data_IF_926533452988
#
_entry.id   IF_926533452988
#
_cell.length_a   1.000
_cell.length_b   1.000
_cell.length_c   1.000
_cell.angle_alpha   90.00
_cell.angle_beta   90.00
_cell.angle_gamma   90.00
#
_symmetry.space_group_name_H-M   'P 1'
#
loop_
_entity.id
_entity.type
_entity.pdbx_description
1 polymer ?
#
# COMPACT_ATOMS: atom_id res chain seq x y z
N UNK A 1 -26.04 -0.86 -4.84
CA UNK A 1 -25.54 -0.63 -5.35
C UNK A 1 -24.46 -0.26 -4.78
N UNK A 2 -23.22 -0.41 -5.66
CA UNK A 2 -21.99 -0.26 -4.77
C UNK A 2 -21.18 1.33 -4.49
N UNK A 3 -21.06 1.29 -3.35
CA UNK A 3 -20.94 2.83 -3.00
C UNK A 3 -19.88 3.09 -3.84
N UNK A 4 -19.36 4.45 -4.41
CA UNK A 4 -18.40 5.02 -5.23
C UNK A 4 -17.21 5.45 -4.58
N UNK A 5 -16.26 5.00 -4.04
CA UNK A 5 -15.26 5.90 -3.18
C UNK A 5 -14.16 6.32 -3.90
N UNK A 6 -14.02 7.25 -3.77
CA UNK A 6 -12.21 7.98 -4.30
C UNK A 6 -11.43 7.69 -3.70
N UNK A 7 -10.03 7.57 -4.11
CA UNK A 7 -8.90 7.35 -3.54
C UNK A 7 -8.09 8.52 -3.82
N UNK A 8 -7.16 9.05 -3.14
CA UNK A 8 -6.19 10.41 -3.72
C UNK A 8 -4.90 9.72 -2.63
N UNK A 9 -4.12 9.37 -3.75
CA UNK A 9 -2.43 9.00 -2.71
C UNK A 9 -1.49 10.34 -3.26
N UNK A 10 -0.91 10.85 -1.92
CA UNK A 10 -0.38 11.77 -2.47
C UNK A 10 1.57 11.41 -1.79
N UNK A 11 2.73 11.57 -2.33
CA UNK A 11 4.00 10.88 -1.76
C UNK A 11 4.05 12.28 -1.08
N UNK A 12 4.88 11.77 -0.03
CA UNK A 12 5.66 12.48 1.58
C UNK A 12 6.55 12.70 0.93
N UNK A 13 7.24 12.63 2.08
CA UNK A 13 8.89 13.42 1.88
C UNK A 13 9.71 12.44 0.97
N UNK A 14 9.41 11.14 0.55
CA UNK A 14 10.18 10.57 -0.89
C UNK A 14 9.08 9.36 -1.47
N UNK A 15 9.54 8.99 -2.33
CA UNK A 15 8.35 7.79 -3.04
C UNK A 15 8.03 6.93 -2.22
N UNK A 16 8.82 6.48 -0.82
CA UNK A 16 8.82 5.28 -0.29
C UNK A 16 7.58 5.66 1.58
N UNK A 17 7.10 6.76 1.13
CA UNK A 17 6.32 7.12 1.95
C UNK A 17 4.81 7.90 1.76
N UNK A 18 3.82 7.07 1.07
CA UNK A 18 2.45 7.50 0.34
C UNK A 18 1.57 7.58 1.45
N UNK A 19 1.18 9.29 1.32
CA UNK A 19 -0.41 9.08 2.16
C UNK A 19 -1.58 8.52 0.73
N UNK A 20 -2.82 8.00 1.73
CA UNK A 20 -4.07 7.88 0.84
C UNK A 20 -5.24 8.15 2.14
N UNK A 21 -5.50 9.13 0.97
CA UNK A 21 -7.32 9.40 1.60
C UNK A 21 -8.30 8.92 0.92
N UNK A 22 -9.37 8.52 1.64
CA UNK A 22 -10.12 7.46 1.04
C UNK A 22 -11.52 8.70 0.94
N UNK A 23 -12.67 9.45 0.47
CA UNK A 23 -13.15 9.18 0.23
C UNK A 23 -14.81 8.95 -0.18
N UNK A 24 -15.98 9.21 0.68
CA UNK A 24 -17.18 8.54 0.09
C UNK A 24 -17.30 9.03 -1.35
N UNK A 25 -19.04 8.99 -1.64
CA UNK A 25 -19.48 9.57 -2.86
C UNK A 25 -19.69 11.17 -2.69
N UNK A 26 -19.73 11.76 -1.68
CA UNK A 26 -20.32 13.56 -1.47
C UNK A 26 -18.64 14.16 -0.89
N UNK A 27 -17.66 13.16 -1.12
CA UNK A 27 -16.33 14.08 -1.41
C UNK A 27 -15.89 14.04 0.28
N UNK A 28 -16.82 13.49 1.05
CA UNK A 28 -16.25 13.31 2.27
C UNK A 28 -15.05 12.65 3.11
N UNK A 29 -13.75 12.93 3.31
CA UNK A 29 -12.97 12.04 4.25
C UNK A 29 -13.00 11.35 5.36
N UNK A 30 -13.40 10.13 4.56
CA UNK A 30 -13.34 8.54 5.58
C UNK A 30 -12.29 7.98 6.07
N UNK A 31 -11.12 8.80 5.94
CA UNK A 31 -9.78 8.34 6.78
C UNK A 31 -8.53 8.76 5.69
N UNK A 32 -7.31 8.77 6.85
CA UNK A 32 -6.13 8.37 6.08
C UNK A 32 -5.21 7.41 6.37
N UNK A 33 -4.68 6.87 5.37
CA UNK A 33 -3.93 5.91 5.70
C UNK A 33 -2.67 6.25 5.11
N UNK A 34 -1.39 4.84 5.35
CA UNK A 34 -0.14 4.94 4.72
C UNK A 34 0.48 4.31 3.95
N UNK A 35 1.44 3.84 3.18
CA UNK A 35 2.04 2.89 2.94
C UNK A 35 3.88 3.81 3.39
N UNK A 36 4.63 2.78 4.13
CA UNK A 36 5.80 3.59 4.49
C UNK A 36 6.96 2.83 4.59
N UNK A 37 7.67 2.77 3.74
CA UNK A 37 8.87 1.92 2.91
C UNK A 37 9.92 2.00 3.83
N UNK A 38 10.92 1.15 4.25
CA UNK A 38 12.39 2.04 4.32
C UNK A 38 12.53 2.41 6.34
N UNK A 39 13.46 1.77 6.85
CA UNK A 39 13.20 1.80 8.13
C UNK A 39 13.71 3.72 8.40
N UNK A 40 14.10 4.60 7.93
CA UNK A 40 14.70 5.72 7.86
C UNK A 40 12.87 6.18 7.74
N UNK A 41 12.33 6.08 7.30
CA UNK A 41 10.68 6.28 7.30
C UNK A 41 9.87 5.88 8.40
N UNK A 42 9.94 4.18 8.21
CA UNK A 42 9.28 3.60 9.72
C UNK A 42 9.85 4.64 10.96
N UNK A 43 11.05 4.82 11.21
CA UNK A 43 11.71 5.66 12.66
C UNK A 43 11.03 6.60 12.88
N UNK A 44 10.63 7.90 11.52
CA UNK A 44 9.99 8.76 11.95
C UNK A 44 8.39 8.85 12.40
N UNK A 45 7.56 7.44 11.41
CA UNK A 45 6.37 7.51 12.32
C UNK A 45 6.29 6.79 13.46
N UNK A 46 7.40 5.95 14.24
CA UNK A 46 7.24 5.22 15.20
C UNK A 46 7.49 6.46 16.25
N UNK A 47 7.92 7.57 15.75
CA UNK A 47 7.79 8.93 16.82
C UNK A 47 6.81 9.54 17.16
N UNK A 48 6.49 9.84 15.80
CA UNK A 48 4.90 10.10 15.83
C UNK A 48 3.96 9.33 16.47
N UNK A 49 3.77 8.19 16.47
CA UNK A 49 3.11 7.31 17.25
C UNK A 49 3.03 7.09 18.55
N UNK A 50 4.51 7.56 19.19
CA UNK A 50 5.18 7.63 20.38
C UNK A 50 4.99 9.13 21.09
N UNK A 51 5.01 9.89 20.23
CA UNK A 51 4.28 11.51 20.28
C UNK A 51 2.84 11.78 20.47
N UNK A 52 1.73 10.43 20.32
CA UNK A 52 0.19 10.64 19.78
C UNK A 52 -0.22 11.58 18.68
N UNK A 53 0.90 11.72 17.47
CA UNK A 53 1.01 13.02 16.86
C UNK A 53 0.68 12.29 15.36
N UNK A 54 0.10 10.89 15.77
CA UNK A 54 0.38 9.69 14.22
C UNK A 54 -1.25 10.18 13.68
N UNK A 55 -1.90 10.65 12.95
CA UNK A 55 -2.93 10.44 11.90
C UNK A 55 -3.47 9.65 11.09
N UNK A 56 -2.95 8.54 10.83
CA UNK A 56 -3.14 7.61 10.25
C UNK A 56 -3.92 6.57 10.63
N UNK A 57 -4.84 6.18 10.36
CA UNK A 57 -6.04 5.02 10.98
C UNK A 57 -5.44 3.75 10.74
N UNK A 58 -4.76 3.59 9.46
CA UNK A 58 -4.07 2.12 8.59
C UNK A 58 -2.56 2.82 8.63
N UNK A 59 -1.69 2.24 8.85
CA UNK A 59 -0.38 2.39 7.94
C UNK A 59 0.07 0.10 7.60
N UNK A 60 0.96 0.22 6.21
CA UNK A 60 1.23 -0.67 5.70
C UNK A 60 2.96 -0.52 5.88
N UNK A 61 3.60 -1.29 6.68
CA UNK A 61 5.03 -1.03 7.05
C UNK A 61 5.88 -1.84 6.18
N UNK A 62 7.20 -1.51 5.71
CA UNK A 62 8.27 -2.38 5.09
C UNK A 62 9.35 -1.95 4.95
N UNK A 63 10.35 -2.69 6.06
CA UNK A 63 11.91 -2.36 6.15
C UNK A 63 12.71 -2.11 5.23
N UNK A 64 12.39 -2.81 3.62
CA UNK A 64 13.15 -2.52 3.14
C UNK A 64 12.35 -1.85 1.31
N UNK A 65 13.17 -0.45 1.20
CA UNK A 65 12.58 0.14 0.16
C UNK A 65 12.56 -0.56 -1.10
N UNK A 66 11.22 -0.61 -2.19
CA UNK A 66 10.89 -1.26 -2.59
C UNK A 66 10.37 -2.72 -2.25
N UNK A 67 10.12 -2.83 -1.15
CA UNK A 67 9.23 -3.70 -0.57
C UNK A 67 10.31 -5.20 -0.27
N UNK A 68 9.74 -6.63 -0.45
CA UNK A 68 10.46 -7.68 -0.35
C UNK A 68 11.05 -8.01 -1.93
N UNK A 69 10.88 -7.38 -2.22
CA UNK A 69 11.91 -7.68 -3.60
C UNK A 69 13.17 -6.68 -3.84
N UNK A 70 13.36 -6.29 -2.71
CA UNK A 70 14.63 -5.72 -2.55
C UNK A 70 15.18 -5.77 -0.87
N UNK A 71 14.54 -6.80 -0.35
CA UNK A 71 15.43 -7.41 0.78
C UNK A 71 16.72 -8.21 0.45
N UNK A 72 17.30 -8.21 1.60
CA UNK A 72 18.70 -8.64 1.64
C UNK A 72 19.06 -10.20 1.28
N UNK A 73 17.51 -11.01 1.23
CA UNK A 73 17.97 -12.02 0.92
C UNK A 73 17.84 -12.58 -0.06
N UNK A 74 17.31 -11.45 -1.30
CA UNK A 74 17.55 -11.57 -2.77
C UNK A 74 18.26 -11.84 -3.62
N UNK A 75 18.59 -12.63 -4.61
CA UNK A 75 19.92 -13.07 -4.75
C UNK A 75 20.35 -11.86 -5.81
N UNK A 76 22.07 -11.57 -5.36
CA UNK A 76 21.96 -10.26 -5.97
C UNK A 76 22.54 -10.25 -7.45
N UNK A 77 21.92 -9.43 -7.89
CA UNK A 77 22.02 -9.10 -9.75
C UNK A 77 23.42 -8.67 -9.57
N UNK A 78 23.71 -8.93 -11.08
CA UNK A 78 25.51 -8.87 -10.99
C UNK A 78 25.17 -7.61 -11.73
N UNK A 79 26.53 -7.02 -12.08
CA UNK A 79 26.55 -5.50 -12.26
C UNK A 79 25.94 -5.13 -13.54
N UNK A 80 25.81 -6.14 -14.37
CA UNK A 80 25.36 -5.94 -15.74
C UNK A 80 23.96 -6.28 -16.08
N UNK A 81 22.88 -6.45 -14.84
CA UNK A 81 21.27 -7.65 -14.94
C UNK A 81 20.57 -6.07 -14.21
N UNK A 82 19.28 -7.16 -13.97
CA UNK A 82 18.15 -5.84 -13.84
C UNK A 82 17.67 -5.21 -12.74
N UNK A 83 17.60 -4.18 -12.29
CA UNK A 83 17.39 -3.68 -10.90
C UNK A 83 16.01 -3.80 -10.26
N UNK A 84 15.98 -4.43 -8.88
CA UNK A 84 14.74 -4.66 -8.22
C UNK A 84 13.66 -3.52 -9.12
N UNK A 85 13.80 -2.49 -9.48
CA UNK A 85 12.65 -1.31 -10.05
C UNK A 85 12.44 -2.50 -11.17
N UNK A 86 12.96 -3.08 -12.20
CA UNK A 86 12.53 -3.52 -13.45
C UNK A 86 11.80 -4.38 -13.09
N UNK A 87 12.23 -4.95 -12.08
CA UNK A 87 11.36 -6.05 -11.59
C UNK A 87 9.47 -6.32 -11.22
N UNK A 88 9.61 -4.79 -10.89
CA UNK A 88 8.35 -4.01 -10.20
C UNK A 88 7.19 -4.65 -11.41
N UNK A 89 7.52 -3.86 -12.74
CA UNK A 89 6.37 -4.25 -13.77
C UNK A 89 5.70 -5.39 -14.14
N UNK A 90 6.70 -6.22 -13.83
CA UNK A 90 6.43 -8.05 -14.37
C UNK A 90 5.80 -8.59 -12.96
N UNK A 91 6.60 -8.00 -12.12
CA UNK A 91 5.72 -8.50 -10.73
C UNK A 91 3.95 -8.35 -10.94
N UNK A 92 3.51 -6.72 -11.17
CA UNK A 92 2.40 -6.46 -11.34
C UNK A 92 1.86 -7.32 -12.51
N UNK A 93 2.09 -7.18 -13.46
CA UNK A 93 1.61 -8.34 -14.52
C UNK A 93 1.63 -9.69 -14.22
N UNK A 94 2.28 -10.44 -12.99
CA UNK A 94 1.78 -11.70 -13.01
C UNK A 94 0.72 -11.86 -12.13
N UNK A 95 0.87 -10.87 -10.75
CA UNK A 95 0.03 -10.92 -9.85
C UNK A 95 -1.55 -10.45 -10.63
N UNK A 96 -1.48 -9.58 -11.34
CA UNK A 96 -2.76 -9.04 -12.35
C UNK A 96 -3.51 -10.19 -13.18
N UNK A 97 -2.70 -11.13 -13.48
CA UNK A 97 -3.01 -12.33 -14.26
C UNK A 97 -3.89 -13.13 -13.64
N UNK A 98 -3.43 -13.75 -12.24
CA UNK A 98 -4.09 -14.26 -11.37
C UNK A 98 -5.35 -14.17 -10.53
N UNK A 99 -6.36 -14.86 -11.29
CA UNK A 99 -7.55 -14.90 -10.45
C UNK A 99 -7.15 -15.11 -8.96
N UNK A 100 -7.21 -14.51 -8.18
CA UNK A 100 -7.75 -15.02 -6.42
C UNK A 100 -8.73 -15.70 -6.32
N UNK A 101 -8.60 -16.66 -5.93
CA UNK A 101 -9.95 -17.44 -5.05
C UNK A 101 -10.16 -16.69 -3.76
N UNK A 102 -10.77 -16.23 -3.46
CA UNK A 102 -11.03 -15.63 -1.81
C UNK A 102 -11.61 -16.99 -1.64
N UNK A 103 -10.99 -17.09 -0.47
CA UNK A 103 -11.66 -18.17 0.51
C UNK A 103 -13.02 -17.32 1.38
N UNK A 104 -14.02 -18.00 1.14
CA UNK A 104 -15.11 -17.71 2.37
C UNK A 104 -14.76 -17.47 3.16
N UNK A 105 -13.72 -17.84 4.46
CA UNK A 105 -13.85 -18.15 5.74
C UNK A 105 -14.04 -17.47 6.83
N UNK A 106 -13.37 -16.01 5.49
CA UNK A 106 -13.29 -15.05 6.28
C UNK A 106 -13.64 -13.15 6.23
N UNK A 107 -14.65 -13.77 5.86
CA UNK A 107 -15.64 -12.64 4.98
C UNK A 107 -16.05 -11.65 5.93
N UNK A 108 -16.56 -11.94 7.40
CA UNK A 108 -16.86 -11.16 8.34
C UNK A 108 -15.79 -9.91 8.82
N UNK A 109 -14.70 -10.59 9.29
CA UNK A 109 -13.72 -9.43 9.52
C UNK A 109 -12.92 -8.84 8.60
N UNK A 110 -12.27 -9.65 7.63
CA UNK A 110 -11.74 -9.00 6.60
C UNK A 110 -13.02 -8.15 5.40
N UNK A 111 -14.35 -8.52 5.89
CA UNK A 111 -15.11 -7.54 5.20
C UNK A 111 -14.82 -6.01 5.92
N UNK A 112 -14.86 -5.91 7.41
CA UNK A 112 -14.59 -4.52 7.86
C UNK A 112 -13.10 -3.80 7.53
N UNK A 113 -12.37 -4.76 7.17
CA UNK A 113 -10.41 -4.42 6.52
C UNK A 113 -10.34 -4.12 5.05
N UNK A 114 -10.58 -4.36 4.21
CA UNK A 114 -11.26 -4.59 2.63
C UNK A 114 -12.53 -4.40 2.51
N UNK A 115 -13.50 -3.55 2.75
CA UNK A 115 -14.94 -3.20 2.44
C UNK A 115 -14.81 -1.42 2.45
N UNK A 116 -13.79 -1.52 3.33
CA UNK A 116 -12.99 -0.02 3.06
C UNK A 116 -12.15 0.56 1.44
N UNK A 117 -11.90 -0.51 1.16
CA UNK A 117 -10.83 -0.59 -0.11
C UNK A 117 -11.30 -1.34 -1.21
N UNK A 118 -12.48 -2.01 -0.96
CA UNK A 118 -12.63 -2.63 -2.14
C UNK A 118 -13.89 -2.14 -2.99
N UNK A 119 -14.38 -0.42 -2.46
CA UNK A 119 -15.34 0.10 -3.09
C UNK A 119 -14.38 1.04 -3.77
N UNK A 120 -13.68 1.37 -4.21
CA UNK A 120 -12.72 2.29 -4.91
C UNK A 120 -13.10 2.09 -6.30
N UNK A 121 -13.57 3.12 -7.01
CA UNK A 121 -13.54 2.29 -8.19
C UNK A 121 -12.15 2.85 -9.25
N UNK A 122 -11.21 2.96 -8.70
CA UNK A 122 -9.70 3.32 -9.64
C UNK A 122 -8.77 2.64 -8.65
N UNK A 123 -9.21 1.15 -9.38
CA UNK A 123 -8.23 -0.09 -9.43
C UNK A 123 -6.60 0.02 -9.94
N UNK A 124 -6.56 1.14 -10.73
CA UNK A 124 -5.53 1.69 -11.81
C UNK A 124 -4.91 2.40 -10.98
N UNK A 125 -5.55 3.03 -9.37
CA UNK A 125 -4.66 3.93 -8.62
C UNK A 125 -4.06 2.88 -7.44
N UNK A 126 -4.66 2.21 -7.32
CA UNK A 126 -4.51 1.00 -6.08
C UNK A 126 -3.43 -0.09 -6.53
N UNK A 127 -2.33 0.48 -6.76
CA UNK A 127 -1.02 -1.17 -7.05
C UNK A 127 -0.49 -0.83 -5.65
N UNK A 128 -0.13 -2.16 -5.48
CA UNK A 128 0.54 -2.72 -4.24
C UNK A 128 2.04 -2.50 -5.24
#
# INVERSE_FOLDING_TARGET
MMPNWTVKQNIRKNKDFIEITIYNENMESQGIYARVFGLKNIANLVSQIKTKTCKYKYVEIMACPLGCLNGGGQIQIQKNTEKANDLIPKLKEIMTSQKVQMDNQYQNEQEMYLTQFKHVKNENNFQW
#
